data_IF_327338042175
#
_entry.id   IF_327338042175
#
_cell.length_a   1.000
_cell.length_b   1.000
_cell.length_c   1.000
_cell.angle_alpha   90.00
_cell.angle_beta   90.00
_cell.angle_gamma   90.00
#
_symmetry.space_group_name_H-M   'P 1'
#
loop_
_entity.id
_entity.type
_entity.pdbx_description
1 polymer ?
#
# COMPACT_ATOMS: atom_id res chain seq x y z
N UNK A 1 14.75 -63.42 3.20
CA UNK A 1 13.19 -63.72 4.33
C UNK A 1 13.63 -62.65 5.53
N UNK A 2 12.45 -61.46 5.32
CA UNK A 2 12.02 -60.27 6.61
C UNK A 2 11.64 -61.66 7.60
N UNK A 3 12.48 -60.70 8.59
CA UNK A 3 12.35 -61.10 10.03
C UNK A 3 10.82 -60.38 10.45
N UNK A 4 10.05 -60.76 10.52
CA UNK A 4 8.31 -59.89 10.69
C UNK A 4 8.60 -59.90 12.53
N UNK A 5 9.39 -60.46 13.04
CA UNK A 5 8.83 -60.93 14.77
C UNK A 5 10.10 -59.90 15.75
N UNK A 6 10.10 -58.54 14.49
CA UNK A 6 11.12 -58.31 15.31
C UNK A 6 9.78 -56.54 16.20
N UNK A 7 9.86 -56.52 17.45
CA UNK A 7 8.80 -56.07 18.21
C UNK A 7 9.42 -54.71 18.20
N UNK A 8 8.82 -53.74 17.59
CA UNK A 8 9.56 -52.62 17.70
C UNK A 8 9.43 -51.61 18.66
N UNK A 9 10.31 -50.89 19.48
CA UNK A 9 9.92 -49.73 20.46
C UNK A 9 8.92 -49.12 20.74
N UNK A 10 8.01 -49.15 21.89
CA UNK A 10 6.76 -48.46 22.24
C UNK A 10 6.90 -46.58 21.85
N UNK A 11 6.60 -46.02 21.17
CA UNK A 11 6.62 -44.57 21.11
C UNK A 11 5.83 -44.36 21.82
N UNK A 12 6.27 -42.75 22.53
CA UNK A 12 5.20 -42.45 23.21
C UNK A 12 4.36 -41.33 22.23
N UNK A 13 3.22 -41.04 23.00
CA UNK A 13 2.28 -40.05 22.39
C UNK A 13 2.99 -39.16 21.97
N UNK A 14 3.05 -38.58 20.36
CA UNK A 14 3.43 -37.09 20.11
C UNK A 14 2.80 -35.74 21.21
N UNK A 15 3.40 -34.74 21.15
CA UNK A 15 3.08 -33.71 21.71
C UNK A 15 2.22 -33.20 20.62
N UNK A 16 0.99 -32.16 20.81
CA UNK A 16 0.64 -31.17 19.95
C UNK A 16 1.55 -30.44 19.07
N UNK A 17 1.54 -30.19 18.04
CA UNK A 17 1.84 -29.15 17.15
C UNK A 17 2.04 -28.03 17.81
N UNK A 18 3.74 -26.79 17.76
CA UNK A 18 3.46 -25.97 18.64
C UNK A 18 2.06 -24.88 18.05
N UNK A 19 2.25 -25.09 16.48
CA UNK A 19 1.27 -24.07 16.29
C UNK A 19 -0.43 -24.40 16.51
N UNK A 20 -0.26 -25.80 16.42
CA UNK A 20 -1.84 -26.05 16.76
C UNK A 20 -2.25 -25.67 18.43
N UNK A 21 -1.37 -25.79 19.28
CA UNK A 21 -1.36 -25.56 20.86
C UNK A 21 -1.23 -24.01 21.04
N UNK A 22 -0.57 -22.73 19.98
CA UNK A 22 -1.32 -21.27 20.26
C UNK A 22 -2.54 -21.66 19.44
N UNK A 23 -2.95 -21.66 18.53
CA UNK A 23 -4.02 -21.87 18.02
C UNK A 23 -5.45 -22.30 18.75
N UNK A 24 -5.20 -23.03 19.47
CA UNK A 24 -5.89 -23.70 20.60
C UNK A 24 -6.54 -22.59 22.06
N UNK A 25 -4.63 -21.97 22.26
CA UNK A 25 -4.94 -20.94 23.02
C UNK A 25 -5.54 -19.56 22.96
N UNK A 26 -4.83 -19.44 21.70
CA UNK A 26 -5.89 -17.70 20.99
C UNK A 26 -7.33 -18.12 20.80
N UNK A 27 -7.74 -19.32 21.19
CA UNK A 27 -9.56 -19.63 20.58
C UNK A 27 -9.97 -19.20 21.97
N UNK A 28 -9.40 -19.90 22.60
CA UNK A 28 -10.10 -20.04 24.08
C UNK A 28 -10.10 -18.65 24.37
N UNK A 29 -9.53 -17.77 24.21
CA UNK A 29 -8.83 -15.95 24.75
C UNK A 29 -9.94 -15.27 23.96
N UNK A 30 -10.86 -15.85 22.58
CA UNK A 30 -11.76 -15.28 21.98
C UNK A 30 -12.51 -15.33 22.82
N UNK A 31 -12.98 -16.78 23.05
CA UNK A 31 -13.94 -17.29 23.61
C UNK A 31 -14.01 -17.00 25.11
N UNK A 32 -13.77 -16.35 25.87
CA UNK A 32 -13.60 -16.17 27.05
C UNK A 32 -13.70 -14.40 27.01
N UNK A 33 -13.83 -13.82 25.95
CA UNK A 33 -13.94 -12.30 25.82
C UNK A 33 -15.44 -12.25 25.07
N UNK A 34 -16.07 -13.63 25.04
CA UNK A 34 -17.60 -13.57 24.40
C UNK A 34 -17.86 -13.59 23.09
N UNK A 35 -16.69 -14.07 21.98
CA UNK A 35 -16.73 -14.06 20.86
C UNK A 35 -17.51 -15.17 20.87
N UNK A 36 -18.40 -15.77 19.78
CA UNK A 36 -18.76 -16.99 19.43
C UNK A 36 -17.99 -17.07 18.17
N UNK A 37 -18.31 -18.52 17.68
CA UNK A 37 -17.56 -18.94 16.11
C UNK A 37 -18.55 -19.17 15.17
N UNK A 38 -18.72 -18.10 14.28
CA UNK A 38 -19.59 -18.18 13.09
C UNK A 38 -19.77 -19.18 12.62
N UNK A 39 -20.91 -20.41 12.12
CA UNK A 39 -20.95 -21.27 11.34
C UNK A 39 -20.40 -21.22 9.48
N UNK A 40 -19.65 -21.02 9.24
CA UNK A 40 -19.18 -21.51 8.14
C UNK A 40 -20.12 -21.69 6.61
N UNK A 41 -21.51 -21.40 6.60
CA UNK A 41 -22.43 -21.92 5.72
C UNK A 41 -23.35 -21.04 5.03
N UNK A 42 -22.70 -19.41 5.78
CA UNK A 42 -23.71 -18.61 4.93
C UNK A 42 -22.59 -17.35 4.37
N UNK A 43 -22.46 -17.81 2.76
CA UNK A 43 -21.84 -17.38 1.90
C UNK A 43 -23.05 -15.81 1.25
N UNK A 44 -24.10 -15.97 1.49
CA UNK A 44 -25.13 -14.90 0.64
C UNK A 44 -25.75 -13.87 1.92
N UNK A 45 -25.55 -12.67 2.03
CA UNK A 45 -26.36 -11.76 3.13
C UNK A 45 -26.85 -10.39 2.66
N UNK A 46 -27.47 -10.02 3.52
CA UNK A 46 -27.98 -8.79 2.59
C UNK A 46 -27.23 -7.73 2.81
N UNK A 47 -27.09 -6.41 2.16
CA UNK A 47 -26.58 -5.01 2.05
C UNK A 47 -26.94 -4.58 3.49
N UNK A 48 -28.01 -4.94 4.27
CA UNK A 48 -28.30 -4.38 5.70
C UNK A 48 -27.04 -4.82 6.19
N UNK A 49 -26.66 -6.07 6.33
CA UNK A 49 -25.79 -6.73 7.25
C UNK A 49 -24.63 -6.47 6.82
N UNK A 50 -24.01 -6.65 5.73
CA UNK A 50 -22.83 -6.49 5.05
C UNK A 50 -22.56 -5.10 5.19
N UNK A 51 -23.31 -3.85 5.36
CA UNK A 51 -23.00 -2.98 4.94
C UNK A 51 -23.37 -1.28 6.18
N UNK A 52 -24.84 -1.59 6.22
CA UNK A 52 -25.45 -1.00 6.51
C UNK A 52 -25.39 -0.88 8.48
N UNK A 53 -26.00 -2.17 8.48
CA UNK A 53 -24.81 -2.34 10.32
C UNK A 53 -23.79 -1.76 10.76
N UNK A 54 -22.76 -2.26 9.72
CA UNK A 54 -21.67 -1.45 9.84
C UNK A 54 -20.77 -0.19 9.87
N UNK A 55 -21.82 0.79 9.54
CA UNK A 55 -22.21 1.97 8.77
C UNK A 55 -21.54 2.51 8.08
N UNK A 56 -21.24 1.41 6.83
CA UNK A 56 -20.44 2.13 5.69
C UNK A 56 -21.73 2.79 5.39
N UNK A 57 -21.49 3.69 4.40
CA UNK A 57 -22.71 4.90 3.90
C UNK A 57 -22.93 4.12 2.01
N UNK A 58 -23.98 4.04 1.79
CA UNK A 58 -24.28 3.91 0.21
C UNK A 58 -23.47 3.97 -0.97
N UNK A 59 -22.90 4.91 -0.49
CA UNK A 59 -22.28 5.73 -1.75
C UNK A 59 -20.89 5.43 -1.43
N UNK A 60 -20.51 4.81 -0.83
CA UNK A 60 -19.00 4.32 -0.38
C UNK A 60 -18.68 3.69 -1.00
N UNK A 61 -17.70 3.63 -1.87
CA UNK A 61 -16.64 2.73 -3.18
C UNK A 61 -16.10 1.62 -2.84
N UNK A 62 -16.25 1.06 -1.50
CA UNK A 62 -16.32 -0.67 -1.12
C UNK A 62 -17.92 -1.48 -1.43
N UNK A 63 -18.83 -0.37 -1.55
CA UNK A 63 -20.35 -0.96 -2.36
C UNK A 63 -19.97 -1.11 -3.86
N UNK A 64 -19.21 -0.48 -5.03
CA UNK A 64 -19.29 -0.31 -5.72
C UNK A 64 -19.37 -1.72 -6.58
N UNK A 65 -20.37 -1.74 -7.87
CA UNK A 65 -20.23 -3.08 -8.45
C UNK A 65 -18.63 -3.83 -8.83
N UNK A 66 -17.73 -2.93 -9.41
CA UNK A 66 -16.52 -3.96 -8.87
C UNK A 66 -16.19 -4.60 -7.73
N UNK A 67 -15.97 -3.35 -6.72
CA UNK A 67 -15.90 -4.25 -5.41
C UNK A 67 -16.85 -4.48 -4.37
N UNK A 68 -18.03 -4.84 -4.93
CA UNK A 68 -19.13 -5.86 -4.69
C UNK A 68 -20.10 -6.85 -5.80
N UNK A 69 -20.25 -8.15 -5.53
CA UNK A 69 -20.93 -8.69 -6.44
C UNK A 69 -22.22 -8.91 -5.80
N UNK A 70 -23.68 -8.59 -6.64
CA UNK A 70 -24.87 -8.69 -6.10
C UNK A 70 -25.39 -9.81 -6.64
N UNK A 71 -26.01 -10.58 -5.78
CA UNK A 71 -26.46 -11.86 -6.62
C UNK A 71 -27.64 -11.42 -7.70
N UNK A 72 -27.86 -12.24 -8.38
CA UNK A 72 -29.05 -11.93 -9.57
C UNK A 72 -30.29 -12.32 -9.52
N UNK A 73 -30.06 -13.88 -8.59
CA UNK A 73 -31.18 -14.47 -8.28
C UNK A 73 -30.80 -15.50 -6.88
N UNK A 74 -31.62 -15.18 -5.74
CA UNK A 74 -32.54 -14.13 -5.39
C UNK A 74 -31.73 -12.50 -5.27
N UNK A 75 -32.33 -11.63 -5.89
CA UNK A 75 -31.58 -10.22 -6.16
C UNK A 75 -31.85 -9.50 -4.76
N UNK A 76 -32.74 -9.96 -3.97
CA UNK A 76 -32.95 -9.45 -2.82
C UNK A 76 -33.30 -10.11 -1.63
N UNK A 77 -33.25 -9.72 -0.31
CA UNK A 77 -33.21 -10.58 1.00
C UNK A 77 -34.31 -9.75 1.50
N UNK A 78 -35.43 -10.70 2.17
CA UNK A 78 -36.23 -10.13 3.69
C UNK A 78 -35.59 -8.92 4.17
N UNK A 79 -36.00 -8.11 4.90
CA UNK A 79 -35.78 -7.32 6.25
C UNK A 79 -35.01 -8.36 7.27
N UNK A 80 -34.27 -7.40 7.85
CA UNK A 80 -33.73 -8.45 9.67
C UNK A 80 -34.73 -8.78 10.04
N UNK A 81 -35.25 -10.04 10.46
CA UNK A 81 -35.85 -10.52 11.70
C UNK A 81 -35.44 -11.94 12.23
N UNK A 82 -36.13 -12.68 13.19
CA UNK A 82 -35.23 -14.10 13.71
C UNK A 82 -34.71 -14.77 12.98
N UNK A 83 -33.87 -15.45 13.31
CA UNK A 83 -32.98 -16.67 13.04
C UNK A 83 -33.51 -17.58 13.59
N UNK A 84 -34.37 -17.85 14.14
CA UNK A 84 -34.57 -18.87 15.41
C UNK A 84 -35.75 -18.89 16.53
N UNK A 85 -36.54 -19.49 16.81
CA UNK A 85 -38.08 -19.50 18.08
C UNK A 85 -37.91 -18.76 19.24
N UNK A 86 -35.98 -18.35 19.33
CA UNK A 86 -35.38 -17.90 20.69
C UNK A 86 -34.40 -17.05 20.46
N UNK A 87 -34.75 -16.21 19.29
CA UNK A 87 -34.28 -15.16 18.63
C UNK A 87 -35.70 -13.64 18.82
N UNK A 88 -35.50 -13.20 20.32
CA UNK A 88 -36.64 -12.24 20.41
C UNK A 88 -36.01 -10.72 20.06
N UNK A 89 -34.76 -10.53 19.46
CA UNK A 89 -34.55 -9.29 19.14
C UNK A 89 -35.39 -8.35 18.57
N UNK A 90 -35.76 -6.92 19.07
CA UNK A 90 -36.46 -6.47 17.71
C UNK A 90 -35.95 -5.70 17.07
N UNK A 91 -35.88 -6.22 15.70
CA UNK A 91 -35.28 -5.87 14.44
C UNK A 91 -36.07 -4.93 13.90
N UNK A 92 -37.22 -4.28 13.91
CA UNK A 92 -37.71 -3.17 13.68
C UNK A 92 -37.28 -1.88 13.92
N UNK A 93 -36.97 -1.47 15.73
CA UNK A 93 -36.41 -0.96 15.76
C UNK A 93 -34.83 -0.39 15.49
N UNK A 94 -34.36 -1.44 15.17
CA UNK A 94 -33.02 -1.85 14.56
C UNK A 94 -33.03 -1.18 13.03
N UNK A 95 -33.46 -1.31 12.51
CA UNK A 95 -33.65 -0.94 11.15
C UNK A 95 -33.79 0.31 10.91
N UNK A 96 -35.35 0.80 12.05
CA UNK A 96 -35.18 2.42 11.98
C UNK A 96 -33.74 2.93 12.19
N UNK A 97 -33.43 2.86 13.67
CA UNK A 97 -32.06 3.03 14.08
C UNK A 97 -30.92 2.95 13.47
N UNK A 98 -30.45 2.44 12.36
CA UNK A 98 -29.44 2.30 11.33
C UNK A 98 -30.15 3.23 10.45
N UNK A 99 -30.55 3.38 9.85
CA UNK A 99 -31.44 4.41 8.85
C UNK A 99 -31.22 5.73 9.38
N UNK A 100 -31.69 6.28 10.49
CA UNK A 100 -31.54 7.18 11.20
C UNK A 100 -30.34 7.06 11.37
N UNK A 101 -29.28 6.77 12.16
CA UNK A 101 -27.61 6.81 12.28
C UNK A 101 -27.42 7.11 10.47
N UNK A 102 -27.47 6.78 9.56
CA UNK A 102 -26.98 6.89 8.34
C UNK A 102 -27.64 8.15 7.62
N UNK A 103 -28.85 8.83 7.58
CA UNK A 103 -29.29 9.90 7.18
C UNK A 103 -29.36 11.02 8.00
N UNK A 104 -29.93 11.11 8.94
CA UNK A 104 -29.83 12.41 9.89
C UNK A 104 -28.99 12.56 11.40
N UNK A 105 -28.39 11.11 11.85
CA UNK A 105 -27.67 11.30 12.85
C UNK A 105 -28.71 10.16 14.26
N UNK A 106 -28.05 9.56 15.11
CA UNK A 106 -28.79 8.89 16.23
C UNK A 106 -27.50 8.52 16.99
N UNK A 107 -27.57 8.44 17.93
CA UNK A 107 -26.73 7.90 19.51
C UNK A 107 -24.73 8.98 19.36
N UNK A 108 -25.57 9.96 18.79
CA UNK A 108 -24.54 11.08 18.89
C UNK A 108 -23.28 11.34 17.52
N UNK A 109 -23.89 10.51 16.66
CA UNK A 109 -23.89 10.06 15.24
C UNK A 109 -24.29 11.89 14.87
N UNK A 110 -23.73 12.66 13.73
CA UNK A 110 -24.05 13.70 12.97
C UNK A 110 -24.97 12.97 11.54
N UNK A 111 -24.61 11.58 11.25
CA UNK A 111 -25.39 10.99 10.03
C UNK A 111 -24.26 11.38 8.72
N UNK A 112 -24.66 10.52 7.94
CA UNK A 112 -24.13 10.89 6.61
C UNK A 112 -24.76 11.59 5.53
N UNK A 113 -25.64 12.31 5.84
CA UNK A 113 -26.60 13.54 5.06
C UNK A 113 -26.82 13.02 3.74
N UNK A 114 -27.43 11.64 3.38
CA UNK A 114 -27.55 11.31 2.24
C UNK A 114 -29.31 10.56 2.42
N UNK A 115 -29.96 10.60 1.59
CA UNK A 115 -30.98 9.65 1.61
C UNK A 115 -30.82 8.29 1.27
N UNK A 116 -31.33 7.62 2.89
CA UNK A 116 -31.25 6.12 3.03
C UNK A 116 -31.93 5.19 2.41
N UNK A 117 -31.46 4.63 1.18
CA UNK A 117 -32.78 4.03 0.41
C UNK A 117 -32.69 2.09 0.78
N UNK A 118 -33.70 1.63 1.24
CA UNK A 118 -34.45 0.55 1.68
C UNK A 118 -33.56 -0.42 0.44
N UNK A 119 -34.10 -0.21 -0.27
CA UNK A 119 -33.68 -1.49 -1.78
C UNK A 119 -32.65 -1.51 -2.00
N UNK A 120 -31.43 -0.99 -1.84
CA UNK A 120 -29.56 -0.87 -1.37
C UNK A 120 -29.43 -2.06 -0.35
N UNK A 121 -30.08 -1.40 0.82
CA UNK A 121 -30.16 -2.36 1.54
C UNK A 121 -30.72 -4.08 1.80
N UNK A 122 -31.52 -3.85 1.29
CA UNK A 122 -31.77 -5.42 0.63
C UNK A 122 -31.60 -6.10 -0.39
N UNK A 123 -30.73 -5.52 -1.26
CA UNK A 123 -29.68 -6.20 -2.39
C UNK A 123 -29.20 -7.49 -1.67
N UNK A 124 -29.18 -8.42 -1.97
CA UNK A 124 -28.26 -9.94 -1.45
C UNK A 124 -27.17 -9.41 -2.17
N UNK A 125 -26.32 -10.01 -1.09
CA UNK A 125 -24.65 -9.34 -1.59
C UNK A 125 -24.27 -10.71 -0.87
N UNK A 126 -23.25 -11.33 -2.44
CA UNK A 126 -22.69 -12.55 -2.39
C UNK A 126 -21.81 -12.00 -1.04
N UNK A 127 -21.18 -12.70 -0.02
CA UNK A 127 -20.56 -11.99 1.77
C UNK A 127 -19.43 -11.74 1.04
N UNK A 128 -18.61 -11.77 0.01
CA UNK A 128 -17.11 -12.21 -0.36
C UNK A 128 -17.01 -11.12 -1.77
N UNK A 129 -16.08 -10.33 -1.88
CA UNK A 129 -15.48 -9.40 -2.71
C UNK A 129 -14.38 -8.30 -2.61
N UNK A 130 -14.78 -8.01 -1.37
CA UNK A 130 -12.82 -6.86 -0.90
C UNK A 130 -12.12 -7.57 -0.04
N UNK A 131 -12.76 -8.00 0.77
CA UNK A 131 -12.69 -8.77 2.57
C UNK A 131 -12.28 -9.98 1.89
N UNK A 132 -13.21 -10.97 1.63
CA UNK A 132 -13.18 -12.56 1.07
C UNK A 132 -12.34 -12.93 -0.10
N UNK A 133 -12.09 -12.14 -1.00
CA UNK A 133 -11.22 -13.14 -1.86
C UNK A 133 -9.98 -12.94 -2.38
N UNK A 134 -9.37 -11.90 -0.99
CA UNK A 134 -8.29 -11.30 -0.25
C UNK A 134 -8.26 -11.97 0.93
N UNK A 135 -9.26 -12.51 1.25
CA UNK A 135 -9.15 -13.50 2.45
C UNK A 135 -9.48 -14.93 2.38
N UNK A 136 -9.65 -15.33 1.18
CA UNK A 136 -9.45 -16.38 0.54
C UNK A 136 -8.33 -16.98 0.14
N UNK A 137 -7.60 -16.20 -0.86
CA UNK A 137 -6.29 -15.69 -1.26
C UNK A 137 -5.56 -15.89 -0.16
N UNK A 138 -5.77 -14.86 0.74
CA UNK A 138 -4.79 -14.93 2.11
C UNK A 138 -5.32 -16.20 2.93
N UNK A 139 -6.28 -16.83 3.19
CA UNK A 139 -6.61 -18.00 4.08
C UNK A 139 -6.13 -19.32 3.30
N UNK A 140 -6.07 -19.32 1.62
CA UNK A 140 -5.32 -20.15 1.10
C UNK A 140 -4.03 -20.02 0.88
N UNK A 141 -3.49 -18.83 1.28
CA UNK A 141 -1.73 -18.25 1.33
C UNK A 141 -1.24 -18.83 2.80
N UNK A 142 -2.10 -18.36 4.18
CA UNK A 142 -2.10 -18.53 5.35
C UNK A 142 -3.72 -18.74 5.90
N UNK A 143 -4.10 -20.24 6.41
CA UNK A 143 -5.36 -20.69 6.91
C UNK A 143 -5.48 -19.87 8.04
N UNK A 144 -4.47 -19.39 8.73
CA UNK A 144 -4.37 -19.34 10.06
C UNK A 144 -4.05 -18.15 10.65
N UNK A 145 -4.42 -17.15 10.05
CA UNK A 145 -4.81 -15.28 10.24
C UNK A 145 -5.66 -14.66 9.97
N UNK A 146 -6.51 -14.18 10.85
CA UNK A 146 -7.66 -13.58 10.48
C UNK A 146 -7.65 -12.09 9.58
N UNK A 147 -8.58 -11.68 8.73
CA UNK A 147 -8.66 -10.34 8.20
C UNK A 147 -7.98 -9.40 8.97
N UNK A 148 -6.86 -8.74 9.12
CA UNK A 148 -6.69 -7.20 9.71
C UNK A 148 -7.39 -6.16 9.00
N UNK A 149 -8.59 -5.74 9.68
CA UNK A 149 -8.94 -4.22 8.87
C UNK A 149 -7.94 -3.31 9.48
N UNK A 150 -7.41 -2.48 9.11
CA UNK A 150 -6.88 -0.99 9.31
C UNK A 150 -7.04 0.13 8.73
N UNK A 151 -6.65 1.10 9.07
CA UNK A 151 -7.66 2.49 8.76
C UNK A 151 -6.05 2.72 8.15
N UNK A 152 -6.45 3.18 6.59
CA UNK A 152 -6.12 4.04 6.02
C UNK A 152 -5.70 5.44 6.08
N UNK A 153 -4.21 6.41 5.95
CA UNK A 153 -4.15 7.29 6.29
C UNK A 153 -3.81 7.83 4.99
N UNK A 154 -4.71 8.62 4.15
CA UNK A 154 -3.79 8.99 3.36
C UNK A 154 -3.31 10.80 2.96
N UNK A 155 -2.19 10.60 2.34
CA UNK A 155 -1.42 11.57 2.59
C UNK A 155 -0.06 11.44 3.18
N UNK A 156 -0.13 10.40 3.91
CA UNK A 156 0.89 10.38 5.14
C UNK A 156 2.00 9.82 4.57
N UNK A 157 3.26 9.98 5.25
CA UNK A 157 4.67 9.68 4.50
C UNK A 157 4.95 8.04 5.47
N UNK A 158 5.39 7.49 4.72
CA UNK A 158 6.29 6.48 5.09
C UNK A 158 7.95 6.57 5.88
N UNK A 159 7.95 6.04 6.87
CA UNK A 159 9.49 5.61 7.16
C UNK A 159 10.08 3.98 7.80
N UNK A 160 11.12 3.97 7.04
CA UNK A 160 12.00 2.80 7.44
C UNK A 160 12.87 2.64 8.58
N UNK A 161 13.12 1.93 9.62
CA UNK A 161 13.73 2.16 10.39
C UNK A 161 14.61 0.80 10.20
N UNK A 162 15.50 0.74 10.11
CA UNK A 162 16.44 -0.54 10.55
C UNK A 162 17.47 -0.69 11.64
N UNK A 163 16.81 -1.73 12.38
CA UNK A 163 17.69 -1.91 13.41
C UNK A 163 18.35 -3.01 13.65
N UNK A 164 19.23 -2.89 14.81
CA UNK A 164 20.05 -3.90 15.62
C UNK A 164 20.27 -3.77 17.40
N UNK A 165 19.35 -4.83 17.98
CA UNK A 165 19.44 -4.88 19.55
C UNK A 165 20.32 -5.60 20.04
N UNK A 166 20.64 -5.92 21.59
CA UNK A 166 21.08 -7.03 22.28
C UNK A 166 20.61 -7.11 23.64
N UNK A 167 19.57 -7.88 23.70
CA UNK A 167 19.43 -7.51 25.44
C UNK A 167 17.97 -6.76 25.00
N UNK A 168 17.35 -6.22 24.25
CA UNK A 168 16.19 -5.38 24.04
C UNK A 168 17.14 -3.57 24.37
N UNK A 169 18.21 -3.32 23.98
CA UNK A 169 19.28 -2.58 24.11
C UNK A 169 19.37 -2.28 22.65
N UNK A 170 18.62 -1.11 21.78
CA UNK A 170 19.13 -0.76 20.61
C UNK A 170 20.72 -0.27 20.26
N UNK A 171 21.52 -0.96 19.61
CA UNK A 171 23.04 -1.21 19.47
C UNK A 171 23.20 0.08 18.09
N UNK A 172 22.48 -0.88 17.18
CA UNK A 172 22.85 0.32 15.80
C UNK A 172 21.21 0.57 15.07
N UNK A 173 20.76 1.71 14.82
CA UNK A 173 20.10 2.08 14.00
C UNK A 173 19.96 2.86 12.46
N UNK A 174 19.13 2.85 11.81
CA UNK A 174 18.89 3.65 10.44
C UNK A 174 17.63 4.07 10.04
N UNK A 175 17.31 5.53 9.77
CA UNK A 175 16.14 5.48 9.45
C UNK A 175 16.29 6.56 7.78
N UNK A 176 15.00 5.63 7.26
CA UNK A 176 15.10 5.87 5.85
C UNK A 176 13.87 6.62 5.61
N UNK A 177 13.77 7.50 4.64
CA UNK A 177 12.36 8.45 4.33
C UNK A 177 11.71 7.85 2.90
N UNK A 178 10.41 7.35 2.80
CA UNK A 178 10.04 7.25 1.56
C UNK A 178 10.11 8.42 0.46
N UNK A 179 10.16 8.47 -0.94
CA UNK A 179 9.59 9.34 -1.50
C UNK A 179 8.14 9.63 -1.83
N UNK A 180 7.17 8.17 -1.93
CA UNK A 180 5.79 7.91 -2.06
C UNK A 180 5.28 7.70 -0.41
N UNK A 181 4.16 8.30 -0.98
CA UNK A 181 2.99 7.99 0.46
C UNK A 181 2.83 6.88 0.67
N UNK A 182 2.39 6.48 2.28
CA UNK A 182 1.60 5.09 2.75
C UNK A 182 0.63 4.57 1.61
N UNK A 183 0.94 3.75 0.94
CA UNK A 183 -0.11 2.72 0.55
C UNK A 183 0.89 2.60 -0.77
N UNK A 184 2.15 2.95 -1.54
CA UNK A 184 2.83 2.23 -2.11
C UNK A 184 3.42 1.16 -1.33
N UNK A 185 4.21 0.18 -1.29
CA UNK A 185 4.19 -0.98 -0.55
C UNK A 185 6.06 -0.60 -0.60
N UNK A 186 6.71 -0.81 0.64
CA UNK A 186 7.81 -0.28 0.68
C UNK A 186 9.54 -0.90 -0.48
N UNK A 187 8.84 -2.20 -0.58
CA UNK A 187 9.59 -2.89 -1.83
C UNK A 187 9.67 -2.06 -3.08
N UNK A 188 8.42 -1.52 -3.59
CA UNK A 188 8.29 -0.21 -4.69
C UNK A 188 8.23 1.02 -4.24
N UNK A 189 8.93 1.66 -2.94
CA UNK A 189 9.38 2.42 -2.52
C UNK A 189 10.71 3.27 -3.00
N UNK A 190 10.55 4.41 -3.49
CA UNK A 190 12.34 5.04 -3.41
C UNK A 190 12.56 5.28 -2.04
N UNK A 191 13.50 4.60 -1.63
CA UNK A 191 14.10 4.98 -0.26
C UNK A 191 15.15 6.00 -0.39
N UNK A 192 14.92 7.23 0.65
CA UNK A 192 16.32 8.14 0.96
C UNK A 192 17.11 8.16 2.08
N UNK A 193 18.39 7.81 2.05
CA UNK A 193 19.31 7.86 3.11
C UNK A 193 20.70 8.67 3.28
N UNK A 194 20.57 9.46 4.14
CA UNK A 194 20.29 9.87 5.19
C UNK A 194 18.88 10.69 4.74
N UNK A 195 17.85 10.67 5.52
CA UNK A 195 16.60 11.66 5.24
C UNK A 195 17.03 13.03 5.20
N UNK A 196 16.16 13.50 3.62
CA UNK A 196 16.24 14.41 3.22
C UNK A 196 15.36 15.37 3.71
N UNK A 197 14.21 15.26 4.40
CA UNK A 197 13.39 16.08 4.55
C UNK A 197 12.56 16.09 6.36
N UNK A 198 13.11 15.05 6.53
CA UNK A 198 12.73 14.95 8.07
C UNK A 198 13.41 15.30 9.05
N UNK A 199 12.45 16.34 9.76
CA UNK A 199 13.00 17.48 11.20
C UNK A 199 13.89 16.21 11.97
N UNK A 200 14.80 16.51 12.88
CA UNK A 200 15.41 16.13 13.92
C UNK A 200 14.30 15.66 15.07
N UNK A 201 13.12 16.80 15.57
CA UNK A 201 12.41 15.59 16.22
C UNK A 201 11.65 14.67 16.07
N UNK A 202 10.87 14.52 14.74
CA UNK A 202 10.85 13.16 14.26
C UNK A 202 11.86 11.84 13.97
N UNK A 203 12.90 12.55 13.76
CA UNK A 203 14.09 11.74 14.00
C UNK A 203 14.35 10.73 15.29
N UNK A 204 14.21 12.00 16.13
CA UNK A 204 14.49 11.52 18.08
C UNK A 204 12.99 10.82 18.30
N UNK A 205 12.32 11.00 18.01
CA UNK A 205 10.70 10.48 18.18
C UNK A 205 10.81 9.10 17.56
N UNK A 206 11.42 8.87 16.15
CA UNK A 206 11.53 7.38 15.94
C UNK A 206 12.17 6.63 16.49
N UNK A 207 13.92 6.77 16.88
CA UNK A 207 14.38 6.62 17.66
C UNK A 207 14.37 6.15 19.02
N UNK A 208 13.10 6.91 19.92
CA UNK A 208 12.68 6.86 20.91
C UNK A 208 11.56 5.17 20.58
N UNK A 209 11.00 5.26 20.05
CA UNK A 209 9.98 4.18 19.66
C UNK A 209 10.35 3.09 18.65
N UNK A 210 12.02 2.97 18.64
CA UNK A 210 12.61 2.08 18.14
C UNK A 210 13.36 1.13 19.57
N UNK A 211 13.80 2.17 20.45
CA UNK A 211 14.68 1.69 21.42
C UNK A 211 12.69 1.18 22.08
N UNK A 212 11.89 1.54 22.49
CA UNK A 212 11.01 1.13 23.23
C UNK A 212 10.46 -0.05 22.41
N UNK A 213 10.00 -0.49 21.08
CA UNK A 213 9.88 -1.72 20.67
C UNK A 213 11.40 -3.00 21.40
N UNK A 214 12.51 -2.36 21.01
CA UNK A 214 13.45 -3.49 21.24
C UNK A 214 13.69 -3.84 22.71
N UNK A 215 13.07 -2.77 23.76
CA UNK A 215 13.30 -3.30 24.81
C UNK A 215 12.27 -4.52 25.23
N UNK A 216 11.16 -3.56 24.38
CA UNK A 216 9.60 -4.46 24.92
C UNK A 216 9.71 -5.89 24.98
N UNK A 217 9.93 -6.36 22.95
CA UNK A 217 10.21 -7.62 23.11
C UNK A 217 11.49 -8.29 23.11
N UNK A 218 12.69 -7.93 23.77
CA UNK A 218 13.91 -7.69 24.37
C UNK A 218 14.35 -8.60 23.28
N UNK A 219 14.47 -7.64 22.07
CA UNK A 219 15.05 -8.03 20.59
C UNK A 219 16.36 -8.31 21.15
N UNK A 220 17.07 -9.55 20.66
CA UNK A 220 18.30 -9.66 20.11
C UNK A 220 18.69 -10.39 18.70
N UNK A 221 19.56 -9.42 17.93
CA UNK A 221 19.90 -9.60 16.59
C UNK A 221 19.09 -8.42 15.50
N UNK A 222 19.10 -8.66 14.42
CA UNK A 222 18.51 -7.79 13.21
C UNK A 222 16.76 -7.64 13.15
N UNK A 223 16.23 -6.05 13.12
CA UNK A 223 14.94 -6.22 12.96
C UNK A 223 14.76 -4.75 12.02
N UNK A 224 13.57 -4.41 11.72
CA UNK A 224 13.01 -3.61 10.99
C UNK A 224 11.27 -3.09 11.24
N UNK A 225 11.38 -2.20 11.62
CA UNK A 225 10.28 -1.16 12.07
C UNK A 225 9.47 -0.03 10.57
N UNK A 226 8.35 -0.08 10.23
CA UNK A 226 7.59 0.54 9.16
C UNK A 226 6.76 1.54 9.96
N UNK A 227 6.77 3.06 9.88
CA UNK A 227 6.10 4.02 10.80
C UNK A 227 5.57 5.17 9.31
N UNK A 228 4.42 4.98 10.05
CA UNK A 228 3.55 6.21 9.06
C UNK A 228 3.52 7.30 10.20
N UNK A 229 4.08 8.64 9.63
CA UNK A 229 3.87 10.03 9.89
C UNK A 229 3.24 10.75 8.87
N UNK A 230 1.91 10.89 9.99
CA UNK A 230 0.65 11.79 9.71
C UNK A 230 0.42 12.78 10.36
N UNK A 231 0.61 13.64 9.07
CA UNK A 231 0.80 15.24 9.61
C UNK A 231 -0.42 15.82 10.52
N UNK A 232 -1.14 16.81 11.56
CA UNK A 232 -1.61 17.26 11.91
C UNK A 232 -2.67 18.19 10.83
N UNK A 233 -4.03 18.25 10.90
CA UNK A 233 -4.65 19.31 10.21
C UNK A 233 -4.32 20.67 10.38
N UNK A 234 -4.40 19.99 11.94
CA UNK A 234 -5.01 22.10 12.82
C UNK A 234 -3.20 22.51 12.98
N UNK A 235 -2.42 22.11 12.46
CA UNK A 235 -0.74 22.46 12.29
C UNK A 235 0.17 21.85 13.51
N UNK A 236 -0.76 21.11 14.51
CA UNK A 236 0.24 20.27 15.62
C UNK A 236 1.00 19.09 15.12
N UNK A 237 1.79 18.68 16.24
CA UNK A 237 2.73 17.84 15.89
C UNK A 237 2.58 16.50 15.46
N UNK A 238 2.85 16.24 14.11
CA UNK A 238 3.17 15.31 13.84
C UNK A 238 2.79 13.45 14.33
N UNK A 239 1.84 12.86 13.93
CA UNK A 239 1.40 11.26 14.69
C UNK A 239 2.19 10.55 14.13
N UNK A 240 3.13 9.83 15.02
CA UNK A 240 3.92 8.75 14.35
C UNK A 240 3.16 7.29 14.69
N UNK A 241 2.90 6.47 13.78
CA UNK A 241 2.09 5.20 13.76
C UNK A 241 3.22 3.97 13.37
N UNK A 242 3.52 3.14 13.94
CA UNK A 242 4.02 1.88 13.75
C UNK A 242 3.05 0.99 13.27
N UNK A 243 3.29 1.08 11.26
CA UNK A 243 2.63 -0.18 10.53
C UNK A 243 3.39 -2.10 11.15
N UNK A 244 4.04 -1.80 11.23
CA UNK A 244 4.95 -3.16 11.16
C UNK A 244 6.06 -3.37 12.23
N UNK A 245 6.41 -4.37 13.04
CA UNK A 245 7.69 -4.72 13.11
C UNK A 245 8.12 -6.03 13.02
N UNK A 246 9.51 -6.09 11.81
CA UNK A 246 10.09 -7.69 11.55
C UNK A 246 11.10 -7.61 12.20
N UNK A 247 11.03 -8.75 13.62
CA UNK A 247 11.84 -9.73 13.53
C UNK A 247 13.13 -9.89 12.96
N UNK A 248 13.26 -9.74 12.26
CA UNK A 248 14.64 -10.49 11.10
C UNK A 248 15.08 -9.29 10.24
N UNK A 249 16.39 -9.90 9.46
CA UNK A 249 17.02 -8.02 8.86
C UNK A 249 15.64 -8.34 7.71
N UNK A 250 15.87 -6.74 7.19
CA UNK A 250 14.68 -6.38 5.87
C UNK A 250 15.32 -6.46 4.88
N UNK A 251 15.41 -6.31 3.81
CA UNK A 251 15.90 -6.34 2.13
C UNK A 251 16.86 -4.88 2.18
N UNK A 252 16.36 -3.65 3.15
CA UNK A 252 17.24 -2.67 3.18
C UNK A 252 18.49 -2.70 3.53
N UNK A 253 18.51 -4.13 4.26
CA UNK A 253 19.63 -3.62 5.50
C UNK A 253 21.15 -3.96 4.36
N UNK A 254 21.58 -4.04 3.09
CA UNK A 254 22.19 -3.68 2.74
C UNK A 254 22.86 -2.54 2.36
N UNK A 255 21.48 -1.44 1.82
CA UNK A 255 21.54 -0.35 1.74
C UNK A 255 22.15 0.29 2.46
N UNK A 256 20.80 0.61 3.19
CA UNK A 256 21.83 1.13 4.92
C UNK A 256 23.31 0.88 5.28
N UNK A 257 23.67 -0.46 5.26
CA UNK A 257 24.97 -0.92 5.59
C UNK A 257 26.51 -0.37 4.75
N UNK A 258 25.88 0.26 3.49
CA UNK A 258 26.88 0.45 2.59
C UNK A 258 26.49 2.29 2.36
N UNK A 259 25.59 2.86 3.02
CA UNK A 259 25.50 4.39 2.88
C UNK A 259 26.21 4.60 4.19
N UNK A 260 25.51 3.91 5.35
CA UNK A 260 26.44 4.10 6.47
C UNK A 260 27.74 3.70 7.07
N UNK A 261 28.20 3.12 6.46
CA UNK A 261 29.38 2.37 6.45
C UNK A 261 29.95 1.59 7.40
N UNK A 262 28.96 0.83 7.71
CA UNK A 262 28.72 -0.03 8.69
C UNK A 262 27.54 -1.19 8.48
N UNK A 263 28.59 -2.38 8.87
CA UNK A 263 27.94 -3.89 8.63
C UNK A 263 26.61 -4.18 9.23
N UNK A 264 25.70 -3.64 9.51
CA UNK A 264 24.63 -3.97 10.35
C UNK A 264 24.15 -5.75 10.80
N UNK A 265 24.47 -6.42 9.50
CA UNK A 265 24.30 -8.44 9.43
C UNK A 265 25.65 -8.47 10.69
N UNK A 266 27.00 -7.71 10.38
CA UNK A 266 27.99 -8.21 10.83
C UNK A 266 27.64 -8.03 12.61
N UNK A 267 27.46 -6.89 12.88
CA UNK A 267 26.74 -6.49 14.61
C UNK A 267 25.62 -7.11 15.18
N UNK A 268 24.63 -7.53 14.13
CA UNK A 268 23.78 -8.50 14.44
C UNK A 268 23.74 -9.75 14.54
N UNK A 269 24.68 -10.66 13.94
CA UNK A 269 25.78 -12.14 13.86
C UNK A 269 26.05 -12.05 15.41
N UNK A 270 26.78 -10.69 15.81
CA UNK A 270 27.65 -10.82 17.22
C UNK A 270 26.73 -10.43 18.36
N UNK A 271 25.51 -10.17 18.35
CA UNK A 271 24.54 -9.94 19.06
C UNK A 271 23.90 -11.63 19.38
N UNK A 272 23.42 -11.85 18.49
CA UNK A 272 22.40 -13.33 18.45
C UNK A 272 23.57 -14.29 19.04
N UNK A 273 25.02 -14.17 19.09
CA UNK A 273 25.91 -15.71 19.23
C UNK A 273 26.24 -14.99 21.01
N UNK A 274 25.98 -13.52 21.09
CA UNK A 274 26.55 -13.16 22.51
C UNK A 274 28.29 -13.14 22.60
N UNK A 275 28.63 -12.68 21.28
CA UNK A 275 30.50 -12.26 21.12
C UNK A 275 30.82 -11.21 21.04
N UNK A 276 31.20 -10.29 21.62
CA UNK A 276 32.17 -8.95 20.96
C UNK A 276 30.67 -8.02 20.45
N UNK A 277 29.49 -7.70 21.04
CA UNK A 277 28.81 -7.08 21.08
C UNK A 277 29.48 -5.61 21.16
N UNK A 278 29.62 -4.72 19.70
CA UNK A 278 29.60 -3.35 20.38
C UNK A 278 28.71 -2.72 21.01
N UNK A 279 29.39 -1.66 21.58
CA UNK A 279 28.56 -0.71 22.20
C UNK A 279 27.48 0.50 21.43
N UNK A 280 25.88 0.61 22.15
CA UNK A 280 25.61 1.57 21.17
C UNK A 280 25.98 2.50 20.11
N UNK A 281 25.82 2.82 19.08
CA UNK A 281 26.40 3.90 17.65
C UNK A 281 24.68 4.50 17.45
N UNK A 282 25.06 6.06 17.50
CA UNK A 282 24.09 6.02 16.77
C UNK A 282 24.92 6.99 15.39
N UNK A 283 24.69 5.98 14.40
CA UNK A 283 24.89 6.51 13.43
C UNK A 283 24.50 7.51 12.25
N UNK A 284 22.87 7.95 12.99
CA UNK A 284 22.50 8.86 12.56
C UNK A 284 22.78 10.55 12.72
N UNK A 285 23.48 10.45 13.73
CA UNK A 285 24.00 11.52 14.56
C UNK A 285 24.82 11.95 13.70
N UNK A 286 25.86 11.42 12.57
CA UNK A 286 27.08 11.38 12.24
C UNK A 286 26.70 12.23 10.87
N UNK A 287 27.15 13.55 10.63
CA UNK A 287 26.63 14.52 9.27
C UNK A 287 28.27 13.29 8.22
N UNK A 288 26.89 13.37 7.29
CA UNK A 288 27.51 12.91 6.03
C UNK A 288 27.61 14.49 4.57
N UNK A 289 28.47 14.49 3.32
CA UNK A 289 28.13 15.31 2.69
C UNK A 289 27.66 14.73 1.44
N UNK A 290 27.10 13.54 1.20
CA UNK A 290 26.57 12.37 0.66
C UNK A 290 24.85 12.15 1.32
N UNK A 291 23.92 11.98 0.33
CA UNK A 291 22.70 11.63 0.33
C UNK A 291 22.97 10.18 -0.82
N UNK A 292 22.57 8.90 -0.24
CA UNK A 292 21.93 7.72 -1.29
C UNK A 292 20.43 7.79 -1.53
N UNK A 293 20.35 7.40 -2.75
CA UNK A 293 18.60 6.77 -2.81
C UNK A 293 18.67 5.94 -3.43
N UNK A 294 17.67 4.58 -3.11
CA UNK A 294 17.47 3.81 -3.76
C UNK A 294 16.07 3.59 -4.47
N UNK A 295 15.98 3.09 -5.50
CA UNK A 295 14.54 3.16 -6.80
C UNK A 295 14.71 1.63 -6.67
N UNK A 296 13.20 1.49 -6.69
CA UNK A 296 12.86 0.18 -7.71
C UNK A 296 12.93 -0.43 -8.86
N UNK A 297 13.17 -1.64 -9.13
CA UNK A 297 13.53 -2.00 -10.66
C UNK A 297 12.14 -2.89 -10.64
N UNK A 298 11.27 -2.35 -11.62
CA UNK A 298 10.17 -2.98 -11.99
C UNK A 298 10.82 -3.82 -13.55
N UNK A 299 9.95 -5.17 -13.53
CA UNK A 299 9.98 -5.96 -14.94
C UNK A 299 8.83 -6.13 -15.47
N UNK A 300 7.83 -5.05 -15.93
CA UNK A 300 6.43 -4.60 -16.35
C UNK A 300 6.80 -5.16 -18.09
N UNK A 301 7.59 -4.77 -18.71
CA UNK A 301 7.99 -5.43 -20.07
C UNK A 301 8.18 -6.58 -20.69
N UNK A 302 7.68 -7.69 -19.14
CA UNK A 302 7.86 -9.24 -19.30
C UNK A 302 6.95 -9.82 -19.07
N UNK A 303 5.48 -8.75 -18.28
CA UNK A 303 4.59 -9.33 -17.39
C UNK A 303 3.40 -8.25 -18.15
N UNK A 304 3.46 -9.59 -19.18
CA UNK A 304 1.97 -8.86 -20.69
C UNK A 304 0.54 -8.58 -20.28
N UNK A 305 0.20 -7.69 -20.62
CA UNK A 305 -1.30 -7.29 -19.60
C UNK A 305 -1.41 -7.13 -18.22
N UNK A 306 -0.25 -7.12 -17.81
CA UNK A 306 -0.12 -6.50 -16.28
C UNK A 306 -0.32 -4.88 -16.51
N UNK A 307 -0.85 -4.63 -15.39
CA UNK A 307 -1.09 -3.23 -15.40
C UNK A 307 0.40 -2.78 -14.57
N UNK A 308 0.86 -1.35 -15.00
CA UNK A 308 1.64 -0.58 -14.05
C UNK A 308 1.32 0.60 -13.58
N UNK A 309 1.01 -0.37 -12.30
CA UNK A 309 0.19 0.50 -11.34
C UNK A 309 0.82 -0.05 -9.84
N UNK A 310 1.51 0.93 -9.25
CA UNK A 310 2.31 0.60 -7.57
C UNK A 310 0.66 0.48 -6.64
N UNK A 311 1.04 -0.09 -5.25
CA UNK A 311 -0.20 -0.36 -4.59
C UNK A 311 0.51 -0.84 -3.32
N UNK A 312 -0.48 -1.59 -2.70
CA UNK A 312 -0.10 -2.20 -0.73
C UNK A 312 0.80 -3.29 -1.41
N UNK A 313 0.65 -3.97 -2.41
CA UNK A 313 1.59 -5.45 -2.87
C UNK A 313 2.92 -4.79 -3.60
N UNK A 314 3.59 -5.63 -3.68
CA UNK A 314 4.95 -5.26 -3.90
C UNK A 314 5.08 -6.01 -5.68
N UNK A 315 5.54 -5.40 -6.46
CA UNK A 315 5.46 -5.19 -7.47
C UNK A 315 6.98 -5.63 -8.10
N UNK A 316 8.03 -4.91 -7.36
CA UNK A 316 9.38 -4.67 -8.34
C UNK A 316 9.86 -6.08 -8.13
N UNK A 317 11.29 -6.22 -8.79
CA UNK A 317 12.02 -7.33 -8.80
C UNK A 317 13.19 -6.68 -8.97
N UNK A 318 13.21 -5.98 -8.16
CA UNK A 318 15.07 -5.60 -7.55
C UNK A 318 14.70 -4.61 -7.47
N UNK A 319 16.37 -3.87 -7.24
CA UNK A 319 16.58 -2.39 -6.84
C UNK A 319 17.64 -1.87 -6.84
N UNK A 320 18.44 -0.33 -7.17
CA UNK A 320 19.19 -0.12 -7.69
C UNK A 320 19.55 1.63 -6.69
N UNK A 321 20.70 1.59 -6.22
CA UNK A 321 21.00 2.45 -4.92
C UNK A 321 22.24 3.90 -5.89
N UNK A 322 22.15 4.72 -6.19
CA UNK A 322 22.99 5.21 -6.35
C UNK A 322 23.09 6.59 -5.38
N UNK A 323 24.42 7.31 -4.91
CA UNK A 323 25.01 8.00 -4.44
C UNK A 323 25.19 9.81 -4.61
N UNK A 324 24.55 10.43 -4.52
CA UNK A 324 24.89 11.86 -4.63
C UNK A 324 25.43 12.85 -3.58
N UNK A 325 25.40 13.99 -4.25
CA UNK A 325 26.00 15.07 -2.72
C UNK A 325 24.33 16.02 -2.32
N UNK A 326 23.73 15.64 -3.00
CA UNK A 326 21.86 16.22 -2.72
C UNK A 326 21.13 14.96 -3.33
N UNK A 327 20.15 14.97 -3.03
CA UNK A 327 18.72 14.43 -3.11
C UNK A 327 18.36 14.25 -4.18
N UNK A 328 18.78 15.49 -5.00
CA UNK A 328 18.12 15.74 -6.63
C UNK A 328 19.56 14.51 -7.67
N UNK A 329 20.74 14.91 -7.45
CA UNK A 329 21.94 14.24 -7.32
C UNK A 329 21.96 12.49 -7.65
N UNK A 330 21.40 12.27 -6.56
CA UNK A 330 21.49 10.91 -5.50
C UNK A 330 20.09 10.37 -6.53
N UNK A 331 18.93 10.91 -5.96
CA UNK A 331 17.71 10.17 -7.12
C UNK A 331 17.81 10.08 -8.54
N UNK A 332 19.01 11.02 -9.69
CA UNK A 332 18.74 11.22 -10.93
C UNK A 332 19.68 9.98 -11.02
N UNK A 333 20.42 9.90 -10.73
CA UNK A 333 22.19 8.40 -10.95
C UNK A 333 20.89 7.88 -10.51
N UNK A 334 20.25 7.39 -9.85
CA UNK A 334 19.33 6.34 -9.18
C UNK A 334 18.29 6.05 -10.37
N UNK A 335 18.01 6.63 -10.96
CA UNK A 335 16.87 6.59 -11.49
C UNK A 335 17.31 6.03 -12.97
N UNK A 336 18.40 6.91 -13.74
CA UNK A 336 19.23 6.54 -14.90
C UNK A 336 19.44 5.50 -14.79
N UNK A 337 20.33 4.86 -13.63
CA UNK A 337 20.93 3.39 -13.64
C UNK A 337 19.62 2.43 -13.80
N UNK A 338 18.32 2.61 -13.99
CA UNK A 338 17.17 1.87 -14.17
C UNK A 338 17.36 1.17 -15.41
N UNK A 339 16.98 -0.18 -15.78
CA UNK A 339 17.25 -0.73 -16.96
C UNK A 339 16.12 0.53 -17.98
N UNK A 340 17.16 0.63 -19.01
CA UNK A 340 16.55 1.34 -20.32
C UNK A 340 15.34 2.40 -19.59
N UNK A 341 15.81 2.92 -19.24
CA UNK A 341 15.08 4.14 -18.55
C UNK A 341 16.10 5.47 -19.35
N UNK A 342 15.37 6.47 -20.13
CA UNK A 342 15.86 7.41 -21.02
C UNK A 342 15.36 8.28 -20.78
N UNK A 343 16.13 9.90 -20.15
CA UNK A 343 15.19 11.20 -19.96
C UNK A 343 14.25 11.92 -21.06
N UNK A 344 12.99 12.24 -21.04
CA UNK A 344 12.73 12.55 -22.33
C UNK A 344 13.81 14.11 -22.53
N UNK A 345 14.00 14.93 -23.37
CA UNK A 345 14.31 16.06 -24.10
C UNK A 345 13.96 17.00 -24.49
N UNK A 346 14.00 18.61 -23.99
CA UNK A 346 13.37 19.79 -24.51
C UNK A 346 12.78 19.41 -26.29
N UNK A 347 11.56 19.92 -26.26
CA UNK A 347 11.00 19.59 -27.61
C UNK A 347 10.82 18.21 -28.43
N UNK A 348 10.73 16.86 -27.04
CA UNK A 348 9.84 16.11 -27.45
C UNK A 348 8.48 15.73 -26.65
N UNK A 349 7.24 14.93 -26.98
CA UNK A 349 6.42 15.08 -26.27
C UNK A 349 5.83 14.07 -25.28
N UNK A 350 5.27 14.59 -24.41
CA UNK A 350 4.82 13.99 -23.39
C UNK A 350 3.50 14.19 -23.19
N UNK A 351 2.90 12.81 -22.93
CA UNK A 351 1.59 12.71 -22.81
C UNK A 351 1.13 12.41 -21.16
N UNK A 352 0.33 13.42 -20.84
CA UNK A 352 -0.61 13.27 -19.23
C UNK A 352 -2.18 12.83 -19.38
N UNK A 353 -2.32 12.60 -18.34
CA UNK A 353 -3.68 11.45 -18.02
C UNK A 353 -3.61 11.10 -16.67
N UNK A 354 -5.02 10.65 -15.98
CA UNK A 354 -4.95 10.17 -14.57
C UNK A 354 -6.03 10.59 -14.03
N UNK A 355 -6.09 11.05 -12.77
CA UNK A 355 -6.69 11.87 -11.67
C UNK A 355 -7.07 13.77 -11.71
N UNK A 356 -8.22 13.92 -12.23
CA UNK A 356 -8.27 15.45 -12.11
C UNK A 356 -8.93 16.15 -10.81
N UNK A 357 -9.22 15.55 -9.96
CA UNK A 357 -9.85 15.70 -9.05
C UNK A 357 -8.56 16.07 -7.51
N UNK A 358 -7.51 16.26 -8.22
CA UNK A 358 -6.63 16.22 -7.61
C UNK A 358 -5.33 16.98 -8.12
N UNK A 359 -4.70 18.44 -7.64
CA UNK A 359 -3.47 18.90 -8.36
C UNK A 359 -1.72 18.62 -8.61
N UNK A 360 -2.26 17.26 -9.04
CA UNK A 360 -0.93 16.14 -9.20
C UNK A 360 -0.35 16.33 -10.72
N UNK A 361 -1.49 16.42 -11.64
CA UNK A 361 -0.92 16.82 -13.04
C UNK A 361 -0.34 18.45 -13.37
N UNK A 362 -1.00 18.85 -12.86
CA UNK A 362 -0.95 20.80 -12.93
C UNK A 362 0.40 20.93 -11.74
N UNK A 363 0.90 20.26 -11.26
CA UNK A 363 2.02 20.78 -10.37
C UNK A 363 3.00 20.27 -11.26
N UNK A 364 2.75 18.97 -12.14
CA UNK A 364 3.84 18.09 -12.82
C UNK A 364 3.92 19.15 -13.94
N UNK A 365 3.19 19.49 -14.29
CA UNK A 365 2.99 20.41 -16.01
C UNK A 365 3.40 21.66 -15.69
N UNK A 366 3.60 22.88 -14.57
CA UNK A 366 3.84 23.82 -14.04
C UNK A 366 5.67 24.02 -14.16
N UNK A 367 6.26 22.51 -13.74
CA UNK A 367 7.44 22.17 -13.63
C UNK A 367 7.83 22.11 -15.05
N UNK A 368 6.86 20.96 -15.71
CA UNK A 368 7.78 20.99 -17.26
C UNK A 368 7.24 21.73 -18.55
N UNK A 369 6.28 22.71 -17.91
CA UNK A 369 5.97 23.67 -19.43
C UNK A 369 7.04 24.68 -19.57
N UNK A 370 7.78 25.37 -18.74
CA UNK A 370 8.71 26.63 -19.30
C UNK A 370 9.83 25.94 -19.93
N UNK A 371 10.43 24.04 -19.65
CA UNK A 371 11.64 23.68 -19.97
C UNK A 371 11.53 23.11 -21.62
N UNK A 372 10.58 23.29 -22.35
CA UNK A 372 10.14 23.07 -23.71
C UNK A 372 9.67 21.89 -24.28
N UNK A 373 8.63 21.22 -23.66
CA UNK A 373 8.59 19.63 -23.93
C UNK A 373 7.18 20.05 -24.97
N UNK A 374 6.45 19.12 -25.65
CA UNK A 374 5.55 19.07 -26.38
C UNK A 374 4.38 18.69 -25.40
N UNK A 375 3.29 19.28 -24.89
CA UNK A 375 2.35 18.64 -24.13
C UNK A 375 1.02 17.91 -24.65
N UNK A 376 0.68 17.25 -24.39
CA UNK A 376 -0.38 15.96 -24.84
C UNK A 376 -1.39 15.73 -23.70
N UNK A 377 -2.43 15.52 -24.64
CA UNK A 377 -3.37 14.47 -23.35
C UNK A 377 -4.17 13.72 -24.62
N UNK A 378 -4.78 12.44 -24.14
CA UNK A 378 -5.29 11.28 -24.65
C UNK A 378 -6.87 11.79 -24.53
N UNK A 379 -7.64 12.80 -24.02
CA UNK A 379 -8.84 13.30 -23.58
C UNK A 379 -9.19 15.12 -23.17
N UNK A 380 -10.06 15.47 -23.79
CA UNK A 380 -10.12 16.85 -23.80
C UNK A 380 -10.85 17.11 -22.16
N UNK A 381 -11.06 16.58 -21.36
CA UNK A 381 -10.72 16.42 -20.04
C UNK A 381 -9.64 16.75 -19.48
N UNK A 382 -8.90 16.24 -19.59
CA UNK A 382 -7.12 16.20 -19.08
C UNK A 382 -6.54 17.99 -19.73
N UNK A 383 -6.78 17.66 -21.00
CA UNK A 383 -6.84 19.20 -21.58
C UNK A 383 -7.37 20.69 -20.43
N UNK A 384 -8.53 20.40 -20.55
CA UNK A 384 -9.38 21.53 -20.75
C UNK A 384 -8.77 21.37 -18.48
N UNK A 385 -8.59 20.47 -17.55
CA UNK A 385 -8.41 20.73 -16.85
C UNK A 385 -6.79 21.36 -16.46
N UNK A 386 -5.68 20.60 -17.37
CA UNK A 386 -4.32 21.38 -17.08
C UNK A 386 -4.61 22.62 -18.10
N UNK A 387 -5.35 23.45 -18.56
CA UNK A 387 -5.59 24.77 -19.02
C UNK A 387 -5.42 25.61 -18.32
N UNK A 388 -6.84 25.01 -18.06
CA UNK A 388 -7.40 26.18 -16.68
C UNK A 388 -6.87 26.21 -15.35
N UNK A 389 -5.95 25.04 -15.06
CA UNK A 389 -5.57 25.28 -13.69
C UNK A 389 -3.83 25.45 -13.41
N UNK A 390 -2.99 24.74 -14.41
CA UNK A 390 -1.88 25.24 -14.64
C UNK A 390 -1.46 26.34 -14.67
N UNK A 391 -0.16 27.36 -14.43
CA UNK A 391 0.38 28.55 -14.37
C UNK A 391 0.67 28.64 -15.63
N UNK A 392 0.92 29.84 -16.01
CA UNK A 392 1.70 30.49 -17.15
C UNK A 392 0.69 29.98 -18.66
N UNK A 393 -0.63 29.74 -18.67
CA UNK A 393 -0.95 29.85 -19.68
C UNK A 393 -0.58 28.83 -20.64
N UNK A 394 -0.44 27.46 -20.53
CA UNK A 394 0.13 26.40 -20.55
C UNK A 394 -0.44 25.96 -21.69
N UNK A 395 -0.27 25.57 -23.00
CA UNK A 395 -1.21 25.07 -24.05
C UNK A 395 -0.95 23.56 -23.78
N UNK A 396 -2.01 22.77 -24.06
CA UNK A 396 -2.11 21.21 -24.13
C UNK A 396 -2.65 20.75 -25.50
N UNK A 397 -2.05 19.86 -26.65
CA UNK A 397 -3.25 18.87 -27.62
C UNK A 397 -3.57 18.00 -27.04
N UNK A 398 -5.02 17.42 -27.86
CA UNK A 398 -4.98 16.20 -27.37
C UNK A 398 -5.33 15.79 -29.04
N UNK A 399 -4.35 14.43 -28.86
CA UNK A 399 -4.46 13.61 -29.43
C UNK A 399 -5.10 12.51 -29.88
N UNK A 400 -5.23 12.21 -31.10
CA UNK A 400 -5.92 10.67 -31.66
C UNK A 400 -5.39 9.61 -30.83
N UNK A 401 -6.30 8.82 -29.72
CA UNK A 401 -6.34 7.44 -28.69
C UNK A 401 -6.74 6.15 -29.23
N UNK A 402 -6.29 5.80 -29.99
CA UNK A 402 -7.28 4.68 -30.52
C UNK A 402 -6.93 3.03 -29.24
N UNK A 403 -7.60 3.12 -28.50
CA UNK A 403 -7.77 2.31 -27.19
C UNK A 403 -7.32 0.98 -27.70
N UNK A 404 -8.63 0.50 -28.64
CA UNK A 404 -8.21 -1.04 -29.34
C UNK A 404 -7.89 -1.53 -29.93
N UNK A 405 -6.57 -0.52 -30.82
CA UNK A 405 -5.68 -1.02 -31.79
C UNK A 405 -4.25 -0.46 -31.34
N UNK A 406 -3.46 -1.50 -30.80
CA UNK A 406 -2.38 -1.59 -30.41
C UNK A 406 -1.03 -0.89 -31.81
N UNK A 407 -1.64 -0.84 -33.02
CA UNK A 407 -0.67 -0.70 -33.99
C UNK A 407 -0.83 0.60 -34.28
N UNK A 408 -2.21 0.80 -34.16
CA UNK A 408 -2.33 2.34 -34.67
C UNK A 408 -1.87 3.70 -33.00
N UNK A 409 -1.96 2.45 -31.81
CA UNK A 409 -1.71 3.91 -31.04
C UNK A 409 -0.01 3.77 -31.13
N UNK A 410 0.76 3.13 -31.33
CA UNK A 410 2.57 2.95 -31.81
C UNK A 410 2.72 3.90 -32.94
N UNK A 411 1.60 3.89 -33.77
CA UNK A 411 2.13 5.23 -35.04
C UNK A 411 1.67 6.49 -34.48
N UNK A 412 0.66 6.43 -33.66
CA UNK A 412 0.14 7.96 -32.80
C UNK A 412 1.48 7.91 -31.98
N UNK A 413 2.40 7.24 -31.24
CA UNK A 413 3.28 7.73 -29.93
C UNK A 413 4.60 7.93 -31.12
N UNK A 414 4.37 7.74 -32.15
CA UNK A 414 5.72 7.63 -33.03
C UNK A 414 5.19 9.51 -34.18
N UNK A 415 3.78 9.15 -34.48
CA UNK A 415 3.79 10.58 -34.92
C UNK A 415 3.83 12.01 -34.01
N UNK A 416 3.47 12.01 -32.74
CA UNK A 416 3.50 12.59 -31.57
C UNK A 416 5.07 12.96 -31.17
N UNK A 417 6.16 11.83 -31.16
CA UNK A 417 7.08 12.02 -30.94
C UNK A 417 6.97 11.68 -28.95
N UNK A 418 6.44 10.91 -28.78
CA UNK A 418 5.82 10.36 -27.54
C UNK A 418 6.87 9.80 -26.14
N UNK A 419 7.74 10.69 -25.43
CA UNK A 419 8.71 9.96 -25.34
C UNK A 419 8.89 9.90 -23.81
N UNK A 420 7.48 10.27 -23.02
CA UNK A 420 7.17 10.32 -21.67
C UNK A 420 5.95 10.48 -21.24
N UNK A 421 5.47 9.53 -20.36
CA UNK A 421 3.98 9.66 -19.85
C UNK A 421 3.90 9.29 -18.45
N UNK A 422 2.82 10.77 -18.17
CA UNK A 422 2.57 10.95 -17.11
C UNK A 422 0.85 10.65 -16.68
N UNK A 423 0.85 9.66 -16.01
CA UNK A 423 -0.43 8.93 -15.62
C UNK A 423 -0.45 8.81 -14.27
N UNK A 424 -0.92 9.70 -13.37
CA UNK A 424 -1.35 9.94 -12.21
C UNK A 424 -2.66 9.61 -11.60
N UNK A 425 -2.66 8.71 -11.39
CA UNK A 425 -4.07 7.65 -10.56
C UNK A 425 -3.99 7.60 -9.65
N UNK A 426 -5.52 7.57 -9.03
CA UNK A 426 -5.55 6.88 -7.75
C UNK A 426 -6.14 5.10 -7.57
N UNK A 427 -6.06 4.59 -9.06
CA UNK A 427 -7.01 3.02 -8.86
C UNK A 427 -6.36 2.90 -10.16
N UNK A 428 -6.23 1.29 -10.68
CA UNK A 428 -5.90 0.65 -11.34
C UNK A 428 -7.41 0.82 -12.98
N UNK A 429 -7.02 1.08 -14.10
CA UNK A 429 -7.86 0.81 -14.99
C UNK A 429 -9.09 0.11 -14.72
N UNK A 430 -10.26 0.46 -14.63
CA UNK A 430 -11.32 -0.42 -14.52
C UNK A 430 -11.48 -1.81 -15.42
N UNK A 431 -11.10 -1.76 -16.80
CA UNK A 431 -11.06 -2.43 -17.43
C UNK A 431 -9.63 -2.47 -18.41
N UNK A 432 -9.09 -3.91 -19.33
CA UNK A 432 -8.24 -3.22 -20.44
C UNK A 432 -8.37 -2.69 -21.68
N UNK A 433 -9.27 -2.23 -21.49
CA UNK A 433 -10.00 -0.28 -22.12
C UNK A 433 -10.13 0.69 -21.89
N UNK A 434 -9.76 0.72 -20.44
CA UNK A 434 -9.92 1.89 -19.77
C UNK A 434 -8.33 3.18 -20.12
N UNK A 435 -8.72 3.88 -20.19
CA UNK A 435 -7.81 4.87 -20.52
C UNK A 435 -6.40 5.14 -20.33
N UNK A 436 -6.42 4.86 -18.84
CA UNK A 436 -5.07 5.35 -17.78
C UNK A 436 -4.41 4.17 -17.65
N UNK A 437 -4.79 2.32 -18.04
CA UNK A 437 -4.17 1.25 -18.41
C UNK A 437 -3.64 1.20 -19.69
N UNK A 438 -4.34 1.55 -20.65
CA UNK A 438 -3.96 1.42 -22.34
C UNK A 438 -2.68 2.79 -22.35
N UNK A 439 -2.57 3.97 -21.35
CA UNK A 439 -1.47 5.11 -21.07
C UNK A 439 -0.44 4.30 -20.28
N UNK A 440 -0.79 3.84 -19.70
CA UNK A 440 0.72 2.88 -18.79
C UNK A 440 1.10 1.71 -19.27
N UNK A 441 -0.11 0.75 -19.93
CA UNK A 441 0.67 -0.55 -20.41
C UNK A 441 1.23 -0.07 -21.97
N UNK A 442 1.16 0.82 -22.56
CA UNK A 442 1.73 1.49 -23.55
C UNK A 442 3.10 1.62 -23.87
N UNK A 443 2.84 2.95 -22.50
CA UNK A 443 3.99 3.28 -22.23
C UNK A 443 5.45 2.02 -22.01
N UNK A 444 5.06 1.05 -21.55
CA UNK A 444 6.07 0.46 -20.99
C UNK A 444 6.47 -0.49 -22.52
N UNK A 445 5.34 -1.01 -23.12
CA UNK A 445 5.22 -1.86 -24.31
C UNK A 445 6.23 -1.28 -25.36
N UNK A 446 6.22 -0.08 -25.42
CA UNK A 446 6.39 1.04 -26.16
C UNK A 446 8.24 1.33 -25.71
N UNK A 447 8.60 1.26 -24.49
CA UNK A 447 9.89 1.52 -24.20
C UNK A 447 10.37 2.87 -23.39
N UNK A 448 8.78 3.76 -23.02
CA UNK A 448 8.79 5.34 -23.13
C UNK A 448 8.50 5.01 -21.64
N UNK A 449 9.25 5.80 -20.84
CA UNK A 449 9.25 6.30 -19.51
C UNK A 449 7.89 6.11 -19.12
N UNK A 450 7.15 5.93 -17.78
CA UNK A 450 6.38 5.75 -17.47
C UNK A 450 6.32 6.51 -15.88
N UNK A 451 5.73 7.46 -15.17
CA UNK A 451 5.60 8.41 -14.36
C UNK A 451 4.32 8.68 -13.54
N UNK A 452 3.75 7.50 -13.03
CA UNK A 452 2.70 6.81 -12.29
C UNK A 452 2.91 7.55 -10.62
N UNK A 453 3.69 8.54 -10.01
CA UNK A 453 3.50 8.18 -8.59
C UNK A 453 3.67 10.04 -8.66
N UNK A 454 2.74 10.74 -8.17
CA UNK A 454 2.99 12.33 -7.56
C UNK A 454 4.28 12.83 -7.01
N UNK A 455 4.76 12.26 -6.05
CA UNK A 455 5.86 13.20 -5.45
C UNK A 455 7.06 12.53 -6.00
N UNK A 456 7.31 11.36 -6.49
CA UNK A 456 7.91 10.78 -7.40
C UNK A 456 8.00 11.70 -9.26
N UNK A 457 7.24 11.84 -9.44
CA UNK A 457 7.14 12.82 -10.73
C UNK A 457 7.08 14.43 -10.76
#
# INVERSE_FOLDING_TARGET
>A
PYNFKALGADQNSGALHPLNKVRHEFRQIFFEMGFEEMPTNKYVESGFWNFDALFVPQQHPARDLQDTFYISDPKVAGRPGPESEDDKKDYETYWENVKQVHQDGKYGSIGYRYPWEADESLKLVLRTHTTSDKLEAASNVSPDHPVVITKFIEGAQEIDVDGVASDGKLILHAVSEHVEQAGVHSGDATLVLPPANLEQSIMDRVKEIAEKVAKAWKITGPFNMQIIKADDPAGGEAALKVIECNLRASRSFPFVSKVLGTNFIDVATKALVGQQVPEPVDLMAVKRDYVATKVPQFSWTRLAGADPFLGVEMASTGEIACFGKDLVEAYWASLQSTMNFRMPEPGEGLLFGGELSEPWLTTVVDHLAPLGFKLFAADAEVKRFIESSAKGGTSVEVIEFPKEDKRALREVFQKYDIRGVFNLARARGKTVMDVDYVMRRNAVDFGVPLFMEPKVS
#
